data_IF_690691969967
#
_entry.id   IF_690691969967
#
_cell.length_a   1.000
_cell.length_b   1.000
_cell.length_c   1.000
_cell.angle_alpha   90.00
_cell.angle_beta   90.00
_cell.angle_gamma   90.00
#
_symmetry.space_group_name_H-M   'P 1'
#
loop_
_entity.id
_entity.type
_entity.pdbx_description
1 polymer ?
#
# COMPACT_ATOMS: atom_id res chain seq x y z
N UNK A 1 47.02 33.22 -29.51
CA UNK A 1 46.82 32.27 -30.11
C UNK A 1 45.56 31.40 -29.40
N UNK A 2 44.55 30.78 -29.89
CA UNK A 2 43.62 29.79 -29.60
C UNK A 2 43.28 28.76 -28.60
N UNK A 3 43.28 29.02 -26.88
CA UNK A 3 43.23 27.94 -25.75
C UNK A 3 41.68 27.78 -25.94
N UNK A 4 41.30 28.26 -25.96
CA UNK A 4 39.41 28.75 -25.59
C UNK A 4 38.67 27.07 -26.89
N UNK A 5 39.51 26.76 -28.25
CA UNK A 5 39.21 26.06 -28.94
C UNK A 5 39.33 24.95 -29.13
N UNK A 6 40.57 24.34 -27.94
CA UNK A 6 40.88 23.33 -28.00
C UNK A 6 40.00 22.64 -26.61
N UNK A 7 39.20 23.39 -25.46
CA UNK A 7 38.57 23.45 -24.02
C UNK A 7 37.69 22.56 -24.96
N UNK A 8 36.63 23.64 -26.32
CA UNK A 8 35.53 23.11 -26.80
C UNK A 8 35.43 21.22 -27.47
N UNK A 9 36.36 21.00 -27.86
CA UNK A 9 36.88 19.88 -28.72
C UNK A 9 37.14 18.96 -27.59
N UNK A 10 37.81 19.25 -26.50
CA UNK A 10 38.06 18.05 -25.38
C UNK A 10 36.46 18.11 -24.96
N UNK A 11 35.44 19.25 -24.74
CA UNK A 11 34.41 19.11 -24.50
C UNK A 11 33.63 18.02 -25.12
N UNK A 12 33.60 18.25 -26.25
CA UNK A 12 33.11 17.36 -27.56
C UNK A 12 33.40 15.84 -26.95
N UNK A 13 34.52 15.95 -27.17
CA UNK A 13 34.90 14.90 -27.17
C UNK A 13 34.26 14.07 -26.05
N UNK A 14 34.99 14.70 -24.53
CA UNK A 14 33.72 13.89 -23.75
C UNK A 14 32.40 13.67 -23.38
N UNK A 15 31.84 14.63 -24.17
CA UNK A 15 30.38 13.85 -24.58
C UNK A 15 29.96 13.10 -25.17
N UNK A 16 31.06 12.75 -25.98
CA UNK A 16 30.81 11.35 -27.18
C UNK A 16 31.46 10.21 -26.30
N UNK A 17 32.60 10.23 -25.34
CA UNK A 17 32.79 9.64 -24.82
C UNK A 17 31.88 8.70 -23.85
N UNK A 18 31.60 9.59 -23.52
CA UNK A 18 29.79 9.85 -21.98
C UNK A 18 28.74 9.15 -22.61
N UNK A 19 28.46 9.78 -23.83
CA UNK A 19 27.44 8.49 -24.84
C UNK A 19 28.07 7.27 -24.98
N UNK A 20 28.98 6.78 -25.67
CA UNK A 20 29.15 5.87 -25.67
C UNK A 20 29.54 4.94 -24.62
N UNK A 21 29.94 5.18 -23.53
CA UNK A 21 29.72 4.64 -22.06
C UNK A 21 28.65 4.18 -21.62
N UNK A 22 27.49 5.18 -21.73
CA UNK A 22 26.18 4.83 -21.46
C UNK A 22 25.66 4.26 -22.29
N UNK A 23 25.70 4.19 -23.67
CA UNK A 23 25.18 2.80 -24.54
C UNK A 23 25.84 1.56 -24.36
N UNK A 24 27.43 1.60 -24.08
CA UNK A 24 27.94 0.03 -23.69
C UNK A 24 27.21 0.26 -22.66
N UNK A 25 26.85 0.47 -21.29
CA UNK A 25 26.55 0.00 -19.92
C UNK A 25 24.58 -0.26 -19.84
N UNK A 26 24.09 0.47 -21.00
CA UNK A 26 22.35 -0.15 -21.42
C UNK A 26 22.51 -1.17 -22.13
N UNK A 27 23.69 -1.44 -23.39
CA UNK A 27 24.12 -3.31 -23.92
C UNK A 27 24.17 -4.09 -22.61
N UNK A 28 24.82 -3.69 -22.14
CA UNK A 28 25.42 -5.08 -20.99
C UNK A 28 24.27 -4.95 -20.09
N UNK A 29 23.36 -4.15 -19.89
CA UNK A 29 22.29 -4.52 -18.91
C UNK A 29 21.41 -5.17 -19.05
N UNK A 30 21.06 -5.08 -20.58
CA UNK A 30 19.83 -5.80 -21.56
C UNK A 30 20.25 -6.35 -22.57
N UNK A 31 21.59 -7.08 -22.62
CA UNK A 31 21.60 -8.60 -23.41
C UNK A 31 21.64 -8.55 -24.55
N UNK A 32 21.45 -7.82 -24.98
CA UNK A 32 21.28 -7.44 -26.51
C UNK A 32 22.07 -7.46 -27.58
N UNK A 33 22.72 -7.72 -28.86
CA UNK A 33 23.57 -7.22 -29.72
C UNK A 33 23.50 -5.84 -30.19
N UNK A 34 22.04 -5.26 -30.34
CA UNK A 34 21.42 -4.49 -31.01
C UNK A 34 21.32 -3.25 -30.20
N UNK A 35 21.15 -1.82 -31.00
CA UNK A 35 20.72 -0.86 -29.98
C UNK A 35 19.22 -1.13 -29.90
N UNK A 36 18.80 -0.73 -28.54
CA UNK A 36 17.22 -0.47 -28.12
C UNK A 36 16.31 0.14 -29.11
N UNK A 37 15.66 -0.41 -30.28
CA UNK A 37 14.75 0.62 -31.21
C UNK A 37 13.28 0.10 -30.97
N UNK A 38 12.63 1.05 -31.74
CA UNK A 38 11.02 0.67 -31.03
C UNK A 38 10.71 -0.03 -32.54
N UNK A 39 10.26 -1.28 -31.94
CA UNK A 39 9.31 -2.59 -33.29
C UNK A 39 8.29 -1.96 -33.61
N UNK A 40 7.54 -1.00 -33.03
CA UNK A 40 6.25 -0.95 -33.15
C UNK A 40 6.79 0.34 -35.01
N UNK A 41 6.10 0.12 -36.31
CA UNK A 41 6.26 1.16 -37.18
C UNK A 41 5.39 2.32 -37.03
N UNK A 42 5.90 3.46 -36.85
CA UNK A 42 5.49 5.06 -36.89
C UNK A 42 4.52 5.01 -36.10
N UNK A 43 5.02 4.73 -34.87
CA UNK A 43 4.05 4.99 -33.46
C UNK A 43 3.66 6.19 -33.41
N UNK A 44 4.02 7.36 -33.81
CA UNK A 44 3.29 8.34 -33.49
C UNK A 44 2.76 9.28 -34.70
N UNK A 45 1.58 9.80 -34.52
CA UNK A 45 1.06 10.39 -35.79
C UNK A 45 2.09 11.47 -35.93
N UNK A 46 2.53 12.46 -35.67
CA UNK A 46 3.48 13.50 -36.04
C UNK A 46 4.61 12.61 -37.56
N UNK A 47 4.87 11.25 -37.23
CA UNK A 47 5.83 10.68 -38.23
C UNK A 47 4.83 10.02 -39.87
N UNK A 48 3.36 9.72 -39.31
CA UNK A 48 2.51 9.28 -40.31
C UNK A 48 2.06 10.84 -41.14
N UNK A 49 1.83 11.63 -40.69
CA UNK A 49 1.93 13.40 -41.29
C UNK A 49 2.96 13.93 -41.87
N UNK A 50 4.22 14.06 -41.47
CA UNK A 50 5.38 14.48 -42.02
C UNK A 50 5.79 13.97 -43.41
N UNK A 51 5.77 12.76 -43.36
CA UNK A 51 5.74 11.73 -44.43
C UNK A 51 4.72 11.24 -44.82
N UNK A 52 4.15 11.52 -46.62
CA UNK A 52 3.26 10.63 -46.64
C UNK A 52 3.30 8.80 -46.64
N UNK A 53 2.56 7.81 -45.96
CA UNK A 53 3.32 6.23 -46.00
C UNK A 53 3.75 6.21 -47.18
N UNK A 54 4.34 5.37 -47.30
CA UNK A 54 5.07 4.17 -48.33
C UNK A 54 4.09 2.73 -48.38
N UNK A 55 4.14 2.34 -49.17
CA UNK A 55 3.01 1.01 -49.40
C UNK A 55 3.93 0.17 -48.67
N UNK A 56 5.08 -0.18 -48.34
CA UNK A 56 6.16 -0.74 -47.40
C UNK A 56 5.65 -0.26 -46.06
N UNK A 57 5.36 0.89 -45.30
CA UNK A 57 5.29 1.18 -44.23
C UNK A 57 3.90 0.88 -43.98
N UNK A 58 2.67 0.67 -44.68
CA UNK A 58 1.37 0.35 -44.55
C UNK A 58 1.50 -1.02 -44.39
N UNK A 59 2.23 -1.92 -45.18
CA UNK A 59 2.43 -3.51 -45.37
C UNK A 59 2.92 -3.81 -43.67
N UNK A 60 3.77 -3.12 -42.94
CA UNK A 60 4.54 -3.36 -41.72
C UNK A 60 3.89 -3.06 -40.49
N UNK A 61 2.54 -1.57 -40.68
CA UNK A 61 2.10 -1.34 -39.90
C UNK A 61 0.41 -2.09 -39.53
N UNK A 62 0.10 -2.73 -40.57
CA UNK A 62 -0.94 -3.92 -40.96
C UNK A 62 -0.61 -5.13 -39.98
N UNK A 63 0.70 -5.58 -40.43
CA UNK A 63 1.42 -6.95 -39.88
C UNK A 63 1.19 -6.37 -38.45
N UNK A 64 2.15 -4.82 -38.10
CA UNK A 64 1.64 -5.43 -36.60
C UNK A 64 0.72 -5.17 -35.60
N UNK A 65 -0.01 -4.63 -36.17
CA UNK A 65 -1.55 -4.19 -35.54
C UNK A 65 -2.53 -6.24 -35.75
N UNK A 66 -1.79 -6.99 -36.62
CA UNK A 66 -2.18 -8.08 -36.56
C UNK A 66 -1.42 -8.67 -35.24
N UNK A 67 -0.49 -8.29 -35.24
CA UNK A 67 0.18 -9.31 -34.34
C UNK A 67 0.29 -8.95 -32.77
N UNK A 68 -0.52 -8.11 -32.93
CA UNK A 68 -1.04 -7.32 -31.50
C UNK A 68 -2.58 -8.60 -31.09
N UNK A 69 -2.79 -9.47 -32.07
CA UNK A 69 -4.08 -9.69 -31.41
C UNK A 69 -3.53 -11.16 -31.47
N UNK A 70 -4.30 -11.46 -29.91
CA UNK A 70 -4.04 -12.16 -29.03
C UNK A 70 -4.07 -13.92 -29.41
N UNK A 71 -3.71 -14.80 -29.66
CA UNK A 71 -4.19 -16.16 -29.66
C UNK A 71 -5.21 -16.49 -29.23
N UNK A 72 -6.39 -17.53 -29.52
CA UNK A 72 -7.49 -17.88 -28.97
C UNK A 72 -6.93 -18.52 -27.32
N UNK A 73 -6.07 -19.31 -27.81
CA UNK A 73 -5.39 -19.87 -26.21
C UNK A 73 -5.22 -18.86 -25.00
N UNK A 74 -4.86 -17.60 -25.49
CA UNK A 74 -4.54 -16.87 -24.39
C UNK A 74 -5.74 -15.95 -24.19
N UNK A 75 -5.66 -15.43 -22.92
CA UNK A 75 -4.66 -16.01 -22.00
C UNK A 75 -4.43 -17.13 -21.12
N UNK A 76 -3.32 -17.52 -20.92
CA UNK A 76 -3.13 -19.19 -20.25
C UNK A 76 -2.43 -18.56 -18.86
N UNK A 77 -3.28 -19.14 -17.70
CA UNK A 77 -2.97 -18.79 -16.75
C UNK A 77 -2.22 -19.56 -16.03
N UNK A 78 -0.76 -19.34 -16.01
CA UNK A 78 0.14 -20.77 -15.71
C UNK A 78 0.02 -20.22 -13.71
N UNK A 79 -0.03 -21.52 -13.40
CA UNK A 79 -0.20 -21.42 -11.92
C UNK A 79 1.00 -21.01 -10.87
N UNK A 80 2.47 -21.63 -11.34
CA UNK A 80 3.31 -21.22 -11.62
C UNK A 80 4.00 -19.66 -10.76
N UNK A 81 3.65 -18.99 -12.10
CA UNK A 81 3.71 -17.47 -12.14
C UNK A 81 3.17 -16.75 -11.10
N UNK A 82 1.63 -17.25 -10.96
CA UNK A 82 0.73 -16.68 -10.12
C UNK A 82 0.58 -16.90 -8.21
N UNK A 83 1.68 -17.39 -8.23
CA UNK A 83 1.94 -17.98 -6.71
C UNK A 83 1.86 -17.03 -5.77
N UNK A 84 0.29 -17.29 -5.07
CA UNK A 84 0.27 -16.69 -4.01
C UNK A 84 0.59 -17.18 -2.39
N UNK A 85 0.59 -16.78 -1.83
CA UNK A 85 0.97 -17.46 -0.13
C UNK A 85 -0.42 -17.83 0.16
N UNK A 86 -0.58 -18.75 0.75
CA UNK A 86 -1.58 -19.81 1.56
C UNK A 86 -2.36 -18.36 1.81
N UNK A 87 -2.59 -18.38 2.81
CA UNK A 87 -3.02 -17.08 3.40
C UNK A 87 -3.76 -16.26 2.59
N UNK A 88 -3.02 -15.39 1.90
CA UNK A 88 -3.68 -14.67 0.48
C UNK A 88 -4.62 -15.37 -0.60
N UNK A 89 -4.50 -17.00 -0.72
CA UNK A 89 -5.20 -17.94 -1.23
C UNK A 89 -6.54 -17.94 -0.52
N UNK A 90 -6.69 -18.53 0.47
CA UNK A 90 -7.75 -18.67 1.60
C UNK A 90 -8.63 -17.24 1.37
N UNK A 91 -7.86 -16.28 1.60
CA UNK A 91 -8.49 -15.27 2.07
C UNK A 91 -9.38 -14.89 0.61
N UNK A 92 -8.49 -14.53 -0.56
CA UNK A 92 -9.13 -14.38 -1.67
C UNK A 92 -10.33 -15.24 -2.37
N UNK A 93 -9.74 -16.65 -1.94
CA UNK A 93 -10.88 -17.59 -2.62
C UNK A 93 -12.51 -17.43 -1.71
N UNK A 94 -12.42 -16.86 -0.45
CA UNK A 94 -13.63 -16.66 -0.08
C UNK A 94 -14.18 -15.30 -0.71
N UNK A 95 -13.65 -14.67 -0.89
CA UNK A 95 -14.57 -13.23 -1.43
C UNK A 95 -14.08 -13.06 -3.28
N UNK A 96 -13.29 -14.06 -3.69
CA UNK A 96 -13.60 -14.70 -5.00
C UNK A 96 -14.73 -15.36 -5.13
N UNK A 97 -15.27 -15.98 -4.32
CA UNK A 97 -16.92 -17.23 -3.95
C UNK A 97 -17.83 -15.92 -3.96
N UNK A 98 -17.74 -15.01 -2.95
CA UNK A 98 -19.17 -13.79 -2.57
C UNK A 98 -19.15 -13.30 -4.00
N UNK A 99 -17.87 -12.80 -4.65
CA UNK A 99 -18.18 -11.62 -6.03
C UNK A 99 -18.69 -12.37 -7.23
N UNK A 100 -18.29 -13.56 -7.14
CA UNK A 100 -19.33 -14.71 -8.04
C UNK A 100 -20.74 -14.67 -7.92
N UNK A 101 -21.29 -15.03 -6.92
CA UNK A 101 -22.99 -15.02 -6.80
C UNK A 101 -23.45 -13.59 -7.36
N UNK A 102 -22.48 -12.63 -7.02
CA UNK A 102 -22.94 -11.23 -7.61
C UNK A 102 -22.95 -10.95 -9.34
N UNK A 103 -21.80 -11.76 -9.71
CA UNK A 103 -21.39 -11.48 -11.07
C UNK A 103 -22.63 -11.68 -12.35
N UNK A 104 -23.96 -12.51 -12.18
CA UNK A 104 -24.89 -12.64 -13.27
C UNK A 104 -25.58 -11.55 -12.88
N UNK A 105 -25.41 -10.72 -11.62
CA UNK A 105 -26.39 -9.40 -12.03
C UNK A 105 -25.72 -8.12 -12.05
N UNK A 106 -24.64 -8.13 -11.48
CA UNK A 106 -23.30 -6.71 -12.22
C UNK A 106 -22.44 -7.10 -12.95
N UNK A 107 -22.54 -7.87 -13.74
CA UNK A 107 -22.05 -8.37 -15.00
C UNK A 107 -20.12 -8.10 -14.84
N UNK A 108 -19.54 -8.45 -15.69
CA UNK A 108 -17.75 -8.63 -15.73
C UNK A 108 -17.04 -7.21 -14.93
N UNK A 109 -17.46 -6.00 -15.71
CA UNK A 109 -17.00 -4.89 -14.75
C UNK A 109 -16.47 -4.43 -14.23
N UNK A 110 -18.25 -4.49 -13.43
CA UNK A 110 -18.44 -4.13 -11.75
C UNK A 110 -17.88 -5.47 -10.82
N UNK A 111 -18.02 -6.07 -11.47
CA UNK A 111 -17.81 -7.11 -10.53
C UNK A 111 -16.08 -7.60 -10.46
N UNK A 112 -15.41 -6.82 -10.76
CA UNK A 112 -14.06 -7.19 -10.95
C UNK A 112 -13.68 -5.57 -9.63
N UNK A 113 -14.73 -4.37 -9.61
CA UNK A 113 -14.11 -3.50 -8.45
C UNK A 113 -14.98 -3.71 -7.62
N UNK A 114 -16.00 -4.55 -7.65
CA UNK A 114 -16.62 -5.07 -6.27
C UNK A 114 -15.15 -6.03 -5.46
N UNK A 115 -14.79 -7.10 -6.38
CA UNK A 115 -13.82 -7.75 -5.81
C UNK A 115 -12.88 -7.31 -5.26
N UNK A 116 -12.29 -6.35 -5.45
CA UNK A 116 -11.40 -5.20 -5.11
C UNK A 116 -11.65 -4.72 -3.66
N UNK A 117 -12.93 -3.97 -3.71
CA UNK A 117 -13.35 -3.20 -2.84
C UNK A 117 -13.88 -3.78 -1.85
N UNK A 118 -14.51 -4.65 -2.11
CA UNK A 118 -15.29 -5.74 -0.35
C UNK A 118 -14.36 -6.07 0.49
N UNK A 119 -13.21 -6.43 0.10
CA UNK A 119 -12.25 -6.95 0.92
C UNK A 119 -11.44 -5.96 2.05
N UNK A 120 -11.26 -4.82 1.16
CA UNK A 120 -10.89 -3.73 1.70
C UNK A 120 -11.50 -2.89 2.74
N UNK A 121 -13.06 -3.07 2.65
CA UNK A 121 -14.11 -2.17 3.55
C UNK A 121 -14.36 -2.78 4.60
N UNK A 122 -14.64 -4.23 4.10
CA UNK A 122 -15.36 -5.22 5.45
C UNK A 122 -14.65 -5.82 6.08
N UNK A 123 -12.70 -5.98 6.09
CA UNK A 123 -11.78 -6.48 7.20
C UNK A 123 -11.69 -5.52 7.97
N UNK A 124 -11.43 -3.85 7.89
CA UNK A 124 -10.90 -3.23 8.96
C UNK A 124 -12.45 -2.77 9.46
N UNK A 125 -13.68 -2.89 8.96
CA UNK A 125 -14.61 -2.59 9.38
C UNK A 125 -15.03 -3.60 10.76
N UNK A 126 -14.98 -4.60 10.85
CA UNK A 126 -15.02 -6.02 11.66
C UNK A 126 -14.09 -5.70 12.79
N UNK A 127 -12.47 -5.72 11.80
CA UNK A 127 -11.71 -5.00 13.01
C UNK A 127 -11.95 -3.86 13.53
N UNK A 128 -12.23 -2.78 13.38
CA UNK A 128 -12.69 -1.86 14.35
C UNK A 128 -13.58 -2.25 14.94
N UNK A 129 -15.21 -2.87 14.73
CA UNK A 129 -16.20 -3.02 15.40
C UNK A 129 -15.67 -3.74 16.70
N UNK A 130 -14.73 -4.89 16.52
CA UNK A 130 -14.22 -6.03 17.57
C UNK A 130 -13.57 -5.40 18.26
N UNK A 131 -12.28 -4.54 18.21
CA UNK A 131 -11.37 -3.54 19.23
C UNK A 131 -12.28 -2.89 19.72
N UNK A 132 -13.52 -1.32 19.15
CA UNK A 132 -14.31 -0.77 19.57
C UNK A 132 -14.90 -2.00 20.86
N UNK A 133 -15.86 -2.91 20.52
CA UNK A 133 -16.33 -3.93 21.76
C UNK A 133 -15.76 -3.99 23.04
N UNK A 134 -14.23 -4.57 22.21
CA UNK A 134 -13.21 -5.06 23.29
C UNK A 134 -13.33 -3.98 24.49
N UNK A 135 -12.82 -2.95 24.15
CA UNK A 135 -12.22 -1.37 24.53
C UNK A 135 -13.73 -1.22 25.53
N UNK A 136 -14.20 -1.13 25.24
CA UNK A 136 -15.78 -0.54 26.18
C UNK A 136 -16.26 -1.69 26.73
N UNK A 137 -16.08 -3.11 27.00
CA UNK A 137 -16.71 -4.00 27.52
C UNK A 137 -15.95 -4.31 28.34
N UNK A 138 -14.55 -4.80 27.81
CA UNK A 138 -13.69 -5.27 28.59
C UNK A 138 -12.13 -4.77 28.84
N UNK A 139 -12.91 -3.44 29.21
CA UNK A 139 -11.92 -2.50 30.50
C UNK A 139 -10.52 -3.64 31.33
N UNK A 140 -9.71 -3.49 30.90
CA UNK A 140 -8.51 -3.96 32.01
C UNK A 140 -8.79 -3.55 33.45
N UNK A 141 -9.06 -4.66 34.14
CA UNK A 141 -9.64 -4.09 36.21
C UNK A 141 -8.69 -5.21 36.99
N UNK A 142 -8.38 -4.46 37.68
CA UNK A 142 -7.60 -5.77 38.87
C UNK A 142 -8.41 -7.21 39.11
N UNK A 143 -9.44 -7.24 38.85
CA UNK A 143 -10.21 -8.50 39.21
C UNK A 143 -10.18 -9.68 37.49
N UNK A 144 -9.71 -8.62 36.60
CA UNK A 144 -9.73 -9.71 35.33
C UNK A 144 -8.26 -9.68 35.01
N UNK A 145 -7.46 -9.35 35.96
CA UNK A 145 -5.74 -9.17 36.17
C UNK A 145 -5.30 -8.93 34.19
N UNK A 146 -4.75 -9.71 33.59
CA UNK A 146 -3.94 -9.13 31.89
C UNK A 146 -4.79 -9.27 31.20
N UNK A 147 -6.51 -10.13 31.50
CA UNK A 147 -7.50 -9.81 30.30
C UNK A 147 -8.20 -8.71 30.30
N UNK A 148 -8.25 -8.17 28.63
CA UNK A 148 -8.79 -6.42 28.64
C UNK A 148 -8.14 -5.94 28.10
N UNK A 149 -7.96 -4.94 27.64
CA UNK A 149 -7.31 -3.64 26.68
C UNK A 149 -7.84 -2.18 28.57
N UNK A 150 -6.14 -2.20 28.79
CA UNK A 150 -6.08 -0.91 29.12
C UNK A 150 -6.47 0.72 28.40
N UNK A 151 -7.37 0.91 28.87
CA UNK A 151 -7.84 2.78 28.44
C UNK A 151 -7.31 3.34 29.28
N UNK A 152 -6.14 4.14 29.29
CA UNK A 152 -6.08 5.54 30.10
C UNK A 152 -5.34 6.24 29.47
N UNK A 153 -5.49 7.55 30.28
CA UNK A 153 -4.89 9.07 29.43
C UNK A 153 -3.49 8.49 30.34
N UNK A 154 -2.01 8.23 29.82
CA UNK A 154 -0.63 8.06 30.30
C UNK A 154 -0.24 9.51 30.75
N UNK A 155 -1.04 10.27 30.00
CA UNK A 155 -0.01 12.02 30.16
C UNK A 155 -1.31 12.20 30.77
N UNK A 156 -0.81 13.50 32.10
CA UNK A 156 -1.84 14.43 32.71
C UNK A 156 -1.82 15.79 31.47
N UNK A 157 -2.83 16.47 31.75
CA UNK A 157 -3.20 16.66 31.17
C UNK A 157 -2.20 18.75 31.44
N UNK A 158 -2.12 18.72 30.29
CA UNK A 158 -0.96 20.40 30.59
C UNK A 158 -1.67 21.34 30.70
N UNK A 159 -1.70 22.09 31.74
CA UNK A 159 -1.74 23.54 32.17
C UNK A 159 -1.06 24.66 31.86
N UNK A 160 -1.47 25.65 31.01
CA UNK A 160 -1.23 26.55 30.36
C UNK A 160 -1.40 28.05 31.31
N UNK A 161 -0.38 28.95 31.43
CA UNK A 161 -0.78 30.58 31.65
C UNK A 161 -1.96 30.51 31.47
N UNK A 162 -2.80 31.16 32.75
CA UNK A 162 -4.37 32.16 32.22
C UNK A 162 -5.46 30.61 31.85
N UNK A 163 -5.20 29.26 32.44
CA UNK A 163 -6.29 28.44 32.43
C UNK A 163 -6.61 28.40 34.28
N UNK A 164 -7.98 28.19 34.48
CA UNK A 164 -7.95 28.36 35.58
C UNK A 164 -7.17 26.43 36.56
N UNK A 165 -6.99 26.85 37.38
CA UNK A 165 -5.81 25.92 38.17
C UNK A 165 -4.22 25.92 37.76
N UNK A 166 -3.93 26.55 36.86
CA UNK A 166 -2.13 27.52 37.01
C UNK A 166 -2.01 28.39 38.10
N UNK A 167 -0.49 28.29 38.90
CA UNK A 167 0.48 26.93 38.31
C UNK A 167 0.37 25.94 39.14
N UNK A 168 -0.81 25.73 39.59
CA UNK A 168 -0.71 24.51 40.14
C UNK A 168 -0.93 22.49 39.26
N UNK A 169 -0.33 21.86 39.43
CA UNK A 169 -0.16 20.41 38.56
C UNK A 169 -1.87 19.70 38.95
N UNK A 170 -2.36 19.77 37.86
CA UNK A 170 -3.55 18.84 38.21
C UNK A 170 -3.31 17.61 39.05
N UNK A 171 -4.26 17.85 39.74
CA UNK A 171 -4.17 16.61 40.46
C UNK A 171 -4.83 14.69 40.23
N UNK A 172 -4.50 14.16 39.80
CA UNK A 172 -4.03 12.91 39.38
C UNK A 172 -5.29 11.69 39.96
N UNK A 173 -6.66 12.05 39.06
CA UNK A 173 -8.07 11.19 39.61
C UNK A 173 -7.88 9.54 39.58
N UNK A 174 -6.55 9.51 39.19
CA UNK A 174 -6.44 7.77 38.84
C UNK A 174 -5.03 7.06 38.78
N UNK A 175 -4.81 6.37 40.31
CA UNK A 175 -3.26 5.75 39.88
C UNK A 175 -3.26 4.71 39.09
N UNK A 176 -1.86 4.64 38.02
CA UNK A 176 -1.87 3.45 36.85
C UNK A 176 -2.22 2.19 37.62
N UNK A 177 -1.31 2.66 38.14
CA UNK A 177 -1.14 0.78 39.19
C UNK A 177 -2.41 0.47 39.93
N UNK A 178 -3.19 0.90 40.30
CA UNK A 178 -4.33 0.72 40.99
C UNK A 178 -5.62 -0.09 40.04
N UNK A 179 -5.91 0.24 38.90
CA UNK A 179 -6.47 -1.13 37.94
C UNK A 179 -7.77 -0.82 38.87
N UNK A 180 -8.44 0.28 38.73
CA UNK A 180 -9.64 -0.03 39.36
C UNK A 180 -9.99 -0.40 41.21
N UNK A 181 -9.11 -0.91 41.60
CA UNK A 181 -9.04 -1.92 42.71
C UNK A 181 -9.67 -0.71 44.01
N UNK A 182 -9.23 0.52 44.31
CA UNK A 182 -9.38 1.73 45.05
C UNK A 182 -11.46 1.84 45.22
N UNK A 183 -11.52 1.73 43.55
CA UNK A 183 -13.22 1.89 43.05
C UNK A 183 -14.11 0.95 43.77
N UNK A 184 -13.58 -0.54 44.47
CA UNK A 184 -14.08 -1.71 44.42
C UNK A 184 -15.40 -1.34 45.51
N UNK A 185 -16.44 -2.12 45.45
CA UNK A 185 -17.02 -2.01 46.39
C UNK A 185 -17.62 -3.02 47.74
N UNK A 186 -16.33 -4.14 47.28
CA UNK A 186 -16.70 -5.63 47.80
C UNK A 186 -14.88 -4.83 48.56
N UNK A 187 -15.08 -5.50 50.08
CA UNK A 187 -13.96 -5.19 51.11
C UNK A 187 -14.11 -3.84 51.87
N UNK A 188 -15.46 -3.29 51.51
CA UNK A 188 -14.98 -1.67 52.00
C UNK A 188 -15.77 -1.69 53.19
N UNK A 189 -16.52 -2.85 54.12
CA UNK A 189 -17.62 -2.80 55.12
C UNK A 189 -16.41 -2.81 56.46
N UNK A 190 -16.93 -2.67 57.39
CA UNK A 190 -16.22 -2.50 58.99
C UNK A 190 -15.81 -3.60 59.37
N UNK A 191 -16.55 -4.95 58.62
CA UNK A 191 -16.25 -6.29 58.88
C UNK A 191 -15.10 -6.96 58.81
N UNK A 192 -13.82 -6.22 57.89
CA UNK A 192 -12.58 -6.58 57.54
C UNK A 192 -11.79 -6.47 58.69
N UNK A 193 -11.19 -7.70 59.13
CA UNK A 193 -10.38 -8.24 60.40
C UNK A 193 -8.52 -7.37 59.76
N UNK A 194 -8.70 -6.72 59.25
CA UNK A 194 -7.02 -6.10 58.68
C UNK A 194 -7.26 -4.74 58.67
N UNK A 195 -8.10 -3.91 59.42
CA UNK A 195 -8.06 -2.58 59.22
C UNK A 195 -7.34 -3.08 61.09
N UNK A 196 -6.59 -3.09 61.78
CA UNK A 196 -5.52 -3.01 62.02
C UNK A 196 -5.55 -1.39 62.37
N UNK A 197 -5.94 -0.92 63.55
CA UNK A 197 -5.45 0.55 64.41
C UNK A 197 -4.36 -0.04 65.23
#
# INVERSE_FOLDING_TARGET
>A
MSSARLDDAIIEMQKQLYKEELMKELRTKRGGTFYPFNIEPLPTERERLVKPMTDTDRALRKQWLEDQKLSPREPVAVPEWTRKNIFRRAYHSFFDGLAGIFRPVLGVKRTAVLRKALPVVVIPYFILCSLWYQIKYSPRTWEHGYKGIRVGTLKRPVTYPGQPGFPNSPELEHNFVDEGFSERKIFLGDKLVTSAR
#
